data_IF_768884053853
#
_entry.id   IF_768884053853
#
_cell.length_a   1.000
_cell.length_b   1.000
_cell.length_c   1.000
_cell.angle_alpha   90.00
_cell.angle_beta   90.00
_cell.angle_gamma   90.00
#
_symmetry.space_group_name_H-M   'P 1'
#
loop_
_entity.id
_entity.type
_entity.pdbx_description
1 polymer ?
#
# COMPACT_ATOMS: atom_id res chain seq x y z
N UNK A 1 -8.67 9.60 18.53
CA UNK A 1 -7.57 9.80 17.85
C UNK A 1 -6.55 9.29 17.34
N UNK A 2 -5.70 9.73 16.20
CA UNK A 2 -4.37 8.89 15.81
C UNK A 2 -3.73 9.56 16.20
N UNK A 3 -2.63 8.29 16.90
CA UNK A 3 -1.49 8.54 18.07
C UNK A 3 -0.15 9.42 16.93
N UNK A 4 0.80 9.97 17.82
CA UNK A 4 1.93 10.66 17.00
C UNK A 4 2.94 9.54 16.19
N UNK A 5 3.15 8.80 17.54
CA UNK A 5 4.30 7.63 16.86
C UNK A 5 5.56 7.94 17.00
N UNK A 6 6.60 7.87 16.73
CA UNK A 6 7.90 7.36 16.66
C UNK A 6 8.28 7.19 15.34
N UNK A 7 9.86 7.55 15.47
CA UNK A 7 10.40 6.84 13.38
C UNK A 7 10.75 5.11 14.16
N UNK A 8 10.88 4.69 15.60
CA UNK A 8 10.78 3.56 15.48
C UNK A 8 9.73 2.21 15.89
N UNK A 9 8.66 3.32 16.30
CA UNK A 9 7.16 2.88 16.28
C UNK A 9 6.78 4.09 15.55
N UNK A 10 6.27 4.05 14.33
CA UNK A 10 4.96 4.59 13.30
C UNK A 10 4.00 5.07 13.93
N UNK A 11 3.04 5.59 13.65
CA UNK A 11 1.76 5.70 14.22
C UNK A 11 0.86 5.12 12.86
N UNK A 12 1.50 5.22 12.00
CA UNK A 12 0.81 4.46 10.45
C UNK A 12 2.22 3.34 9.85
N UNK A 13 1.87 2.41 9.37
CA UNK A 13 2.65 1.60 8.74
C UNK A 13 2.01 1.03 8.04
N UNK A 14 2.26 1.06 6.71
CA UNK A 14 1.96 0.14 5.34
C UNK A 14 3.14 -0.43 4.71
N UNK A 15 3.15 -2.00 4.69
CA UNK A 15 3.53 -2.48 3.83
C UNK A 15 3.23 -3.20 2.54
N UNK A 16 3.51 -3.63 1.97
CA UNK A 16 3.55 -4.32 0.49
C UNK A 16 4.79 -4.94 -0.26
N UNK A 17 4.74 -6.62 -0.62
CA UNK A 17 5.05 -7.49 -1.01
C UNK A 17 4.79 -7.52 -2.59
N UNK A 18 5.54 -7.19 -3.69
CA UNK A 18 4.87 -7.64 -4.80
C UNK A 18 5.48 -8.57 -5.55
N UNK A 19 5.55 -9.35 -6.39
CA UNK A 19 5.63 -10.34 -7.27
C UNK A 19 6.41 -9.91 -8.51
N UNK A 20 7.37 -9.74 -9.44
CA UNK A 20 7.70 -9.50 -10.86
C UNK A 20 6.83 -9.84 -11.87
N UNK A 21 6.72 -11.62 -11.54
CA UNK A 21 6.39 -12.87 -12.18
C UNK A 21 5.13 -13.10 -11.56
N UNK A 22 3.97 -13.60 -12.19
CA UNK A 22 3.05 -14.40 -11.90
C UNK A 22 2.14 -14.94 -13.19
N UNK A 23 1.49 -15.47 -12.42
CA UNK A 23 0.36 -16.34 -13.56
C UNK A 23 -1.21 -15.55 -13.37
N UNK A 24 -1.64 -15.08 -14.51
CA UNK A 24 -3.08 -14.34 -14.19
C UNK A 24 -3.78 -15.32 -15.31
N UNK A 25 -5.02 -15.77 -14.94
CA UNK A 25 -6.00 -16.46 -15.82
C UNK A 25 -5.13 -17.46 -16.37
N UNK A 26 -3.96 -18.46 -15.97
CA UNK A 26 -3.23 -19.54 -16.62
C UNK A 26 -2.08 -19.32 -17.09
N UNK A 27 -1.84 -17.83 -17.52
CA UNK A 27 -0.99 -16.95 -18.82
C UNK A 27 0.29 -16.70 -17.73
N UNK A 28 1.32 -17.04 -18.13
CA UNK A 28 2.55 -16.06 -17.23
C UNK A 28 2.08 -14.33 -18.16
N UNK A 29 2.22 -13.35 -16.56
CA UNK A 29 2.22 -11.92 -16.94
C UNK A 29 3.52 -11.88 -17.20
N UNK A 30 3.84 -11.05 -18.52
CA UNK A 30 4.63 -10.68 -19.49
C UNK A 30 4.59 -9.09 -18.81
N UNK A 31 6.10 -8.96 -18.82
CA UNK A 31 6.43 -7.11 -18.79
C UNK A 31 7.23 -6.97 -19.89
N UNK A 32 7.46 -5.85 -20.59
CA UNK A 32 8.25 -5.24 -21.40
C UNK A 32 9.43 -4.37 -20.76
N UNK A 33 10.27 -4.67 -21.22
CA UNK A 33 11.63 -5.07 -21.20
C UNK A 33 12.17 -3.90 -20.20
N UNK A 34 11.70 -2.37 -20.75
CA UNK A 34 12.08 -1.19 -20.07
C UNK A 34 11.33 -1.15 -18.76
N UNK A 35 10.44 -2.14 -18.32
CA UNK A 35 9.71 -2.30 -16.61
C UNK A 35 11.03 -2.04 -15.90
N UNK A 36 12.23 -3.06 -16.44
CA UNK A 36 13.56 -3.32 -15.50
C UNK A 36 14.54 -1.98 -15.45
N UNK A 37 14.02 -1.11 -15.97
CA UNK A 37 14.61 0.48 -16.26
C UNK A 37 14.02 1.03 -15.29
N UNK A 38 14.56 1.29 -13.86
CA UNK A 38 14.41 2.55 -13.34
C UNK A 38 14.16 3.88 -13.29
N UNK A 39 14.84 4.27 -14.78
CA UNK A 39 14.43 5.30 -15.33
C UNK A 39 13.29 5.55 -16.64
N UNK A 40 12.93 4.59 -16.40
CA UNK A 40 11.37 4.02 -17.87
C UNK A 40 10.44 4.23 -16.80
N UNK A 41 10.30 2.46 -16.33
CA UNK A 41 9.59 3.17 -14.74
C UNK A 41 9.30 3.26 -13.36
N UNK A 42 10.53 3.90 -13.35
CA UNK A 42 10.34 4.39 -12.21
C UNK A 42 10.97 3.55 -10.96
N UNK A 43 11.36 4.09 -9.98
CA UNK A 43 11.78 3.20 -8.69
C UNK A 43 10.57 2.82 -8.00
N UNK A 44 10.72 1.64 -7.27
CA UNK A 44 9.67 1.03 -6.71
C UNK A 44 9.15 1.88 -5.46
N UNK A 45 9.83 3.07 -4.80
CA UNK A 45 8.84 3.92 -3.82
C UNK A 45 8.33 5.22 -4.42
N UNK A 46 8.35 5.12 -5.80
CA UNK A 46 7.79 6.01 -6.62
C UNK A 46 6.73 5.87 -7.79
N UNK A 47 6.63 4.14 -7.39
CA UNK A 47 5.62 3.89 -8.59
C UNK A 47 4.67 3.39 -7.15
N UNK A 48 4.38 2.04 -6.59
CA UNK A 48 3.47 1.58 -5.87
C UNK A 48 3.89 2.38 -4.88
N UNK A 49 4.60 2.73 -4.22
CA UNK A 49 4.87 3.90 -2.91
C UNK A 49 3.38 5.07 -2.97
N UNK A 50 3.19 5.39 -4.32
CA UNK A 50 2.14 6.42 -4.73
C UNK A 50 0.84 5.38 -4.03
N UNK A 51 1.11 4.29 -3.95
CA UNK A 51 -0.59 4.26 -3.93
C UNK A 51 -0.60 4.16 -1.91
N UNK A 52 0.43 3.66 -1.49
CA UNK A 52 0.47 3.96 0.14
C UNK A 52 0.41 4.69 0.44
N UNK A 53 1.44 6.27 0.06
CA UNK A 53 1.13 7.56 0.65
C UNK A 53 -0.21 7.83 0.24
N UNK A 54 -1.03 7.38 -0.69
CA UNK A 54 -2.63 8.04 -1.10
C UNK A 54 -3.03 7.71 -0.39
N UNK A 55 -3.69 6.12 0.62
CA UNK A 55 -3.97 5.61 0.99
C UNK A 55 -4.11 6.03 2.73
N UNK A 56 -2.63 6.89 2.95
CA UNK A 56 -2.29 7.01 4.14
C UNK A 56 -2.57 8.85 4.53
N UNK A 57 -2.50 9.26 3.31
CA UNK A 57 -3.51 10.70 3.06
C UNK A 57 -4.45 10.93 3.51
N UNK A 58 -5.50 9.64 2.47
CA UNK A 58 -7.10 9.52 2.34
C UNK A 58 -7.82 8.80 3.82
N UNK A 59 -7.17 7.85 4.03
CA UNK A 59 -7.66 7.11 5.29
C UNK A 59 -7.46 8.16 6.58
N UNK A 60 -6.55 8.56 6.68
CA UNK A 60 -5.80 9.03 8.42
C UNK A 60 -6.29 10.66 8.07
N UNK A 61 -6.44 11.60 7.02
CA UNK A 61 -6.58 12.57 7.19
C UNK A 61 -8.01 12.62 5.81
N UNK A 62 -9.14 12.70 6.21
CA UNK A 62 -9.90 12.13 5.06
C UNK A 62 -10.84 14.15 4.52
N UNK A 63 -10.77 14.07 3.02
CA UNK A 63 -11.30 15.51 2.92
C UNK A 63 -10.23 16.69 3.17
N UNK A 64 -9.20 16.28 4.21
CA UNK A 64 -8.47 17.60 4.74
C UNK A 64 -7.21 17.80 3.53
N UNK A 65 -7.73 19.19 3.37
CA UNK A 65 -5.98 19.67 1.77
C UNK A 65 -5.28 19.86 2.84
N UNK A 66 -4.12 19.08 2.34
CA UNK A 66 -2.99 18.62 2.45
C UNK A 66 -1.74 19.68 1.55
N UNK A 67 -0.70 20.84 2.43
CA UNK A 67 0.45 21.18 1.67
C UNK A 67 1.76 20.43 1.42
N UNK A 68 2.78 20.97 1.57
CA UNK A 68 3.83 20.45 0.82
C UNK A 68 4.92 20.48 2.46
N UNK A 69 4.50 21.37 3.12
CA UNK A 69 5.20 21.75 4.57
C UNK A 69 4.61 20.48 5.56
N UNK A 70 3.44 20.07 5.41
CA UNK A 70 3.03 19.41 6.63
C UNK A 70 3.68 17.89 6.27
N UNK A 71 4.41 17.83 4.92
CA UNK A 71 5.21 16.52 5.19
C UNK A 71 6.96 16.89 5.22
N UNK A 72 7.40 16.23 6.44
CA UNK A 72 9.05 16.24 7.04
C UNK A 72 9.86 14.76 6.90
N UNK A 73 10.23 14.70 5.21
CA UNK A 73 11.01 13.39 5.02
C UNK A 73 12.19 13.05 6.14
N UNK A 74 11.64 12.10 6.79
CA UNK A 74 12.71 11.65 8.24
C UNK A 74 14.12 10.56 7.85
N UNK A 75 13.62 9.70 7.00
CA UNK A 75 14.51 8.92 6.21
C UNK A 75 14.18 7.85 4.74
N UNK A 76 14.64 7.72 3.98
CA UNK A 76 14.58 6.43 2.37
C UNK A 76 15.60 5.91 3.15
N UNK A 77 15.05 4.77 1.63
CA UNK A 77 16.10 3.72 1.74
C UNK A 77 15.60 3.16 0.43
N UNK A 78 16.38 2.79 -0.36
CA UNK A 78 15.97 2.26 -2.24
C UNK A 78 17.34 0.46 -1.87
N UNK A 79 16.29 -0.37 -2.59
CA UNK A 79 17.78 -1.53 -2.68
C UNK A 79 16.98 -2.54 -3.62
N UNK A 80 17.90 -2.98 -4.39
CA UNK A 80 17.76 -3.37 -5.59
C UNK A 80 16.90 -5.12 -5.20
N UNK A 81 16.26 -5.63 -6.35
CA UNK A 81 16.17 -6.89 -6.70
C UNK A 81 16.83 -7.47 -7.98
N UNK A 82 17.77 -8.76 -7.21
CA UNK A 82 18.16 -9.58 -8.79
C UNK A 82 18.06 -10.67 -9.23
N UNK A 83 17.81 -10.53 -10.62
CA UNK A 83 17.71 -10.79 -11.90
C UNK A 83 18.43 -12.08 -12.10
N UNK A 84 18.38 -12.66 -12.95
CA UNK A 84 18.83 -13.64 -13.69
C UNK A 84 18.73 -13.90 -15.04
N UNK A 85 18.94 -14.02 -16.31
CA UNK A 85 19.20 -14.09 -17.49
C UNK A 85 17.61 -15.22 -17.48
N UNK A 86 18.06 -16.04 -16.69
CA UNK A 86 16.50 -16.71 -16.71
C UNK A 86 14.95 -16.45 -15.92
N UNK A 87 15.43 -15.86 -15.18
CA UNK A 87 14.30 -14.91 -14.35
C UNK A 87 13.61 -13.79 -15.07
N UNK A 88 14.91 -13.35 -16.32
CA UNK A 88 14.63 -12.12 -16.81
C UNK A 88 13.91 -12.71 -18.15
N UNK A 89 14.13 -14.21 -18.77
CA UNK A 89 13.66 -14.73 -19.95
C UNK A 89 12.04 -14.95 -19.55
N UNK A 90 11.77 -15.74 -18.33
CA UNK A 90 10.62 -15.72 -17.77
C UNK A 90 9.61 -15.05 -17.94
N UNK A 91 9.74 -13.62 -17.35
CA UNK A 91 8.96 -12.70 -17.58
C UNK A 91 9.04 -11.57 -18.87
N UNK A 92 9.97 -11.84 -19.56
CA UNK A 92 9.65 -10.75 -20.34
C UNK A 92 9.85 -11.13 -21.45
N UNK A 93 10.13 -12.59 -21.43
CA UNK A 93 10.59 -13.51 -22.93
C UNK A 93 11.84 -13.26 -23.92
N UNK A 94 12.43 -12.07 -23.61
CA UNK A 94 13.68 -11.56 -24.17
C UNK A 94 14.72 -12.71 -23.54
N UNK A 95 15.41 -13.20 -24.76
CA UNK A 95 17.05 -14.11 -24.95
C UNK A 95 17.89 -13.69 -23.65
N UNK A 96 18.25 -12.17 -23.84
CA UNK A 96 19.74 -11.59 -23.36
C UNK A 96 18.76 -9.95 -22.50
N UNK A 97 19.45 -9.62 -21.86
CA UNK A 97 19.15 -8.35 -21.48
C UNK A 97 19.61 -7.24 -22.14
N UNK A 98 19.05 -6.29 -22.57
CA UNK A 98 19.11 -5.27 -23.94
C UNK A 98 19.99 -4.14 -23.47
N UNK A 99 20.30 -3.18 -24.38
CA UNK A 99 21.82 -2.78 -23.91
C UNK A 99 21.22 -1.97 -23.32
N UNK A 100 20.10 -1.06 -23.43
CA UNK A 100 20.18 0.33 -22.01
C UNK A 100 19.77 -0.53 -20.70
N UNK A 101 19.90 -1.87 -20.67
CA UNK A 101 19.65 -2.54 -19.11
C UNK A 101 21.21 -2.88 -18.55
N UNK A 102 22.41 -2.68 -19.92
CA UNK A 102 23.78 -3.27 -19.51
C UNK A 102 24.77 -2.47 -18.17
N UNK A 103 23.95 -0.98 -18.60
CA UNK A 103 24.35 -0.20 -16.87
C UNK A 103 24.11 -0.62 -15.55
N UNK A 104 23.41 -1.51 -15.30
CA UNK A 104 22.78 -2.40 -13.97
C UNK A 104 22.97 -3.46 -13.97
N UNK A 105 23.85 -4.26 -15.16
CA UNK A 105 23.78 -5.84 -14.90
C UNK A 105 25.19 -5.57 -14.25
N UNK A 106 25.40 -6.34 -13.38
CA UNK A 106 26.89 -6.73 -12.78
C UNK A 106 26.93 -8.08 -12.57
N UNK A 107 27.74 -8.76 -12.94
CA UNK A 107 28.60 -10.43 -13.00
C UNK A 107 27.15 -11.39 -13.62
N UNK A 108 26.88 -10.84 -14.68
CA UNK A 108 25.69 -11.66 -15.28
C UNK A 108 24.60 -11.38 -14.57
N UNK A 109 23.83 -10.37 -13.75
CA UNK A 109 23.09 -10.60 -12.85
C UNK A 109 22.16 -8.99 -13.28
N UNK A 110 21.11 -8.31 -13.85
CA UNK A 110 20.77 -7.31 -13.43
C UNK A 110 20.14 -7.05 -12.00
N UNK A 111 20.55 -5.39 -11.43
CA UNK A 111 20.32 -5.17 -10.72
C UNK A 111 19.33 -4.53 -10.61
N UNK A 112 17.92 -4.18 -10.48
CA UNK A 112 16.15 -3.56 -10.67
C UNK A 112 15.88 -2.85 -9.40
N UNK A 113 16.60 -1.80 -8.55
CA UNK A 113 15.88 -0.35 -8.01
C UNK A 113 14.53 -0.66 -7.97
N UNK A 114 13.62 -1.44 -7.58
CA UNK A 114 12.15 -1.76 -7.30
C UNK A 114 12.06 -1.39 -5.83
N UNK A 115 12.37 -1.39 -5.30
CA UNK A 115 12.27 -1.69 -3.59
C UNK A 115 12.66 -0.44 -3.19
N UNK A 116 11.83 -0.42 -1.49
CA UNK A 116 12.00 0.87 -1.30
C UNK A 116 11.50 1.22 0.26
N UNK A 117 11.71 2.13 1.20
CA UNK A 117 11.12 2.21 2.30
C UNK A 117 11.26 3.68 2.20
N UNK A 118 9.81 4.43 2.80
CA UNK A 118 10.10 5.80 3.44
C UNK A 118 9.72 5.54 4.74
N UNK A 119 10.08 6.62 5.57
CA UNK A 119 10.04 7.19 7.41
C UNK A 119 9.75 8.60 6.86
N UNK A 120 8.56 9.42 7.10
CA UNK A 120 8.25 10.11 7.34
C UNK A 120 7.19 10.96 8.30
N UNK A 121 6.87 12.34 7.94
CA UNK A 121 5.89 12.90 9.47
C UNK A 121 4.90 13.51 8.38
N UNK A 122 3.76 13.34 8.52
CA UNK A 122 2.47 13.93 7.68
C UNK A 122 2.16 14.95 9.15
N UNK A 123 1.67 16.22 9.10
CA UNK A 123 1.52 17.00 9.89
C UNK A 123 1.40 16.32 11.44
N UNK A 124 2.94 16.04 11.38
CA UNK A 124 3.72 15.64 12.47
C UNK A 124 3.39 14.07 13.20
N UNK A 125 2.82 13.68 12.19
CA UNK A 125 1.88 12.59 12.52
C UNK A 125 3.77 11.28 12.04
N UNK A 126 4.47 10.44 12.66
CA UNK A 126 4.96 9.24 12.07
C UNK A 126 4.68 8.51 11.02
N UNK A 127 4.82 8.12 9.42
CA UNK A 127 4.10 7.38 8.87
C UNK A 127 5.81 6.69 8.13
N UNK A 128 5.30 5.17 7.95
CA UNK A 128 5.95 3.96 7.03
C UNK A 128 5.15 3.55 6.10
N UNK A 129 5.83 3.66 5.02
CA UNK A 129 5.60 2.94 3.80
C UNK A 129 6.71 1.94 3.47
N UNK A 130 6.83 0.61 3.36
CA UNK A 130 7.59 -0.35 2.36
C UNK A 130 7.03 -0.95 1.01
N UNK A 131 8.03 -1.02 0.27
CA UNK A 131 7.59 -1.46 -1.23
C UNK A 131 8.49 -2.59 -1.61
N UNK A 132 8.32 -3.90 -1.44
CA UNK A 132 9.32 -4.89 -2.02
C UNK A 132 8.32 -5.48 -3.07
N UNK A 133 9.58 -6.04 -4.22
CA UNK A 133 9.32 -6.11 -5.08
C UNK A 133 10.05 -7.52 -5.82
N UNK A 134 9.86 -8.91 -5.12
CA UNK A 134 10.46 -10.06 -5.57
C UNK A 134 10.30 -10.80 -6.64
N UNK A 135 10.57 -11.86 -7.04
CA UNK A 135 10.50 -12.44 -8.48
C UNK A 135 9.53 -13.08 -8.62
N UNK A 136 9.48 -14.11 -8.00
CA UNK A 136 7.87 -14.96 -7.71
C UNK A 136 7.47 -15.39 -6.21
N UNK A 137 6.46 -15.47 -6.15
CA UNK A 137 5.99 -15.94 -4.19
C UNK A 137 6.05 -17.66 -4.81
N UNK A 138 6.17 -18.16 -3.86
CA UNK A 138 5.84 -19.91 -3.18
C UNK A 138 4.91 -19.91 -3.61
N UNK A 139 4.89 -21.38 -3.89
CA UNK A 139 3.86 -22.09 -4.58
C UNK A 139 2.45 -21.81 -3.54
N UNK A 140 0.98 -21.60 -4.18
CA UNK A 140 -0.18 -21.20 -3.28
C UNK A 140 0.48 -20.26 -2.40
N UNK A 141 1.37 -19.27 -2.92
CA UNK A 141 1.38 -17.72 -2.18
C UNK A 141 0.75 -16.62 -3.11
N UNK A 142 0.55 -15.56 -2.66
CA UNK A 142 0.21 -14.60 -3.48
C UNK A 142 0.97 -13.50 -2.82
N UNK A 143 1.03 -11.70 -3.02
CA UNK A 143 1.42 -10.54 -3.19
C UNK A 143 1.13 -10.65 -1.13
N UNK A 144 1.49 -10.11 -0.49
CA UNK A 144 0.96 -10.13 0.72
C UNK A 144 0.87 -8.53 1.46
N UNK A 145 0.27 -7.98 2.59
CA UNK A 145 0.63 -6.43 2.89
C UNK A 145 -0.12 -6.78 4.28
N UNK A 146 0.58 -5.81 4.79
CA UNK A 146 0.35 -5.37 6.05
C UNK A 146 0.30 -3.85 6.31
N UNK A 147 -0.78 -3.50 6.82
CA UNK A 147 -0.65 -2.34 7.44
C UNK A 147 -1.23 -1.77 8.89
N UNK A 148 -1.12 -1.20 9.61
CA UNK A 148 -1.77 -0.89 10.55
C UNK A 148 -1.21 1.29 11.42
N UNK A 149 -3.08 1.32 11.75
CA UNK A 149 -3.15 2.55 11.99
C UNK A 149 -3.50 2.78 13.60
N UNK A 150 -2.11 3.47 14.36
CA UNK A 150 -2.85 3.43 15.96
C UNK A 150 -3.31 4.53 16.09
N UNK A 151 -4.55 3.60 16.83
CA UNK A 151 -5.38 5.24 17.56
C UNK A 151 -4.97 4.98 19.00
N UNK A 152 -6.03 5.96 19.38
CA UNK A 152 -5.33 6.42 21.12
C UNK A 152 -6.06 5.54 21.98
N UNK A 153 -7.52 3.92 21.24
CA UNK A 153 -7.97 3.96 22.12
C UNK A 153 -7.57 2.16 21.20
N UNK A 154 -7.55 2.07 20.02
CA UNK A 154 -7.24 0.93 19.59
C UNK A 154 -6.55 0.90 18.54
N UNK A 155 -5.72 0.08 18.04
CA UNK A 155 -5.00 -0.25 16.18
C UNK A 155 -6.23 -0.91 15.17
N UNK A 156 -6.05 -0.12 14.47
CA UNK A 156 -6.84 -0.82 13.38
C UNK A 156 -5.49 -1.27 12.17
N UNK A 157 -5.58 -3.05 11.90
CA UNK A 157 -4.92 -3.42 11.44
C UNK A 157 -5.22 -4.37 10.18
N UNK A 158 -4.66 -4.20 9.57
CA UNK A 158 -4.92 -4.77 8.14
C UNK A 158 -3.97 -6.26 7.58
N UNK A 159 -4.11 -7.25 7.65
CA UNK A 159 -3.46 -8.50 7.52
C UNK A 159 -3.47 -9.15 6.38
N UNK A 160 -2.86 -9.81 5.22
CA UNK A 160 -2.52 -10.08 3.69
C UNK A 160 -1.23 -11.03 4.26
N UNK A 161 -1.32 -12.28 4.78
CA UNK A 161 -0.60 -13.40 4.62
C UNK A 161 -1.26 -14.55 4.66
N UNK A 162 -0.28 -15.88 4.91
CA UNK A 162 -0.65 -17.24 4.73
C UNK A 162 -1.87 -17.15 5.59
N UNK A 163 -2.07 -16.80 6.43
CA UNK A 163 -2.95 -17.12 7.99
C UNK A 163 -4.17 -16.66 7.26
N UNK A 164 -4.36 -15.58 6.38
CA UNK A 164 -5.62 -14.91 5.82
C UNK A 164 -6.13 -15.72 4.87
N UNK A 165 -4.93 -16.26 4.03
CA UNK A 165 -4.78 -17.29 2.52
C UNK A 165 -5.22 -15.77 1.36
N UNK A 166 -4.08 -14.94 1.77
CA UNK A 166 -3.56 -14.04 0.98
C UNK A 166 -4.57 -13.23 0.89
N UNK A 167 -5.95 -12.73 1.39
CA UNK A 167 -6.79 -11.97 1.55
C UNK A 167 -6.58 -11.06 2.63
N UNK A 168 -7.04 -9.55 2.10
CA UNK A 168 -6.78 -8.57 2.87
C UNK A 168 -8.32 -8.78 3.90
N UNK A 169 -7.45 -9.28 5.48
CA UNK A 169 -8.44 -9.05 6.77
C UNK A 169 -8.58 -7.89 7.65
N UNK A 170 -9.29 -7.24 8.36
CA UNK A 170 -9.27 -6.33 9.03
C UNK A 170 -9.36 -6.76 10.39
N UNK A 171 -8.69 -6.16 11.09
CA UNK A 171 -8.33 -6.78 12.64
C UNK A 171 -8.26 -5.12 13.21
N UNK A 172 -9.40 -5.60 14.70
CA UNK A 172 -9.12 -4.07 15.58
C UNK A 172 -8.47 -4.87 16.77
N UNK A 173 -7.63 -4.01 17.39
CA UNK A 173 -7.31 -4.36 19.13
C UNK A 173 -6.94 -2.91 19.62
N UNK A 174 -8.01 -3.67 20.73
CA UNK A 174 -7.94 -2.22 21.85
C UNK A 174 -6.99 -2.42 22.43
N UNK A 175 -6.90 -1.26 22.76
CA UNK A 175 -5.56 -0.65 24.11
C UNK A 175 -5.89 -1.00 25.60
N UNK A 176 -5.25 -0.40 26.40
CA UNK A 176 -5.40 -0.73 27.87
C UNK A 176 -6.78 -0.27 28.51
N UNK A 177 -8.01 0.20 27.68
CA UNK A 177 -9.33 0.71 28.25
C UNK A 177 -9.78 -0.45 28.55
N UNK A 178 -11.02 -0.05 29.50
CA UNK A 178 -11.96 -0.99 29.74
C UNK A 178 -12.49 -2.24 28.58
N UNK A 179 -12.00 -3.11 28.85
CA UNK A 179 -12.74 -3.68 27.22
C UNK A 179 -14.24 -4.24 27.45
N UNK A 180 -14.94 -4.32 28.15
CA UNK A 180 -16.37 -4.47 27.78
C UNK A 180 -17.06 -3.33 27.56
N UNK A 181 -16.25 -1.81 28.04
CA UNK A 181 -16.94 -0.92 27.10
C UNK A 181 -16.44 -0.39 26.21
N UNK A 182 -15.03 -1.12 25.61
CA UNK A 182 -14.46 -1.07 24.32
C UNK A 182 -15.15 -1.62 23.10
N UNK A 183 -15.40 -2.81 23.21
CA UNK A 183 -16.40 -4.14 22.90
C UNK A 183 -17.54 -3.57 22.67
N UNK A 184 -18.44 -2.90 23.79
CA UNK A 184 -19.90 -2.33 23.36
C UNK A 184 -19.77 -1.12 22.35
N UNK A 185 -18.88 -0.51 22.62
CA UNK A 185 -18.53 0.60 21.38
C UNK A 185 -18.26 0.41 20.29
N UNK A 186 -17.62 -0.57 20.38
CA UNK A 186 -17.10 -1.23 18.92
C UNK A 186 -18.14 -1.98 17.74
N UNK A 187 -19.24 -2.64 18.38
CA UNK A 187 -20.47 -3.56 18.55
C UNK A 187 -21.24 -2.21 17.48
N UNK A 188 -21.38 -1.00 18.67
CA UNK A 188 -22.12 0.03 18.14
C UNK A 188 -22.01 0.33 16.45
N UNK A 189 -20.53 0.50 16.66
CA UNK A 189 -19.82 1.60 15.48
C UNK A 189 -20.17 0.40 14.08
N UNK A 190 -19.96 -1.09 14.38
CA UNK A 190 -19.97 -1.76 13.21
C UNK A 190 -21.68 -2.25 12.83
N UNK A 191 -21.92 -2.12 13.51
CA UNK A 191 -23.79 -2.47 13.71
C UNK A 191 -24.83 -1.41 13.52
N UNK A 192 -24.48 -0.57 13.98
CA UNK A 192 -25.23 0.55 13.41
C UNK A 192 -24.42 1.79 12.48
N UNK A 193 -23.56 2.14 13.10
CA UNK A 193 -23.19 3.28 12.08
C UNK A 193 -22.58 3.05 10.75
N UNK A 194 -21.79 1.98 10.86
CA UNK A 194 -21.16 1.57 9.23
C UNK A 194 -22.23 0.36 8.84
N UNK A 195 -23.42 -0.40 9.30
CA UNK A 195 -24.28 -0.90 8.70
C UNK A 195 -25.05 -0.32 7.73
N UNK A 196 -25.21 1.25 7.47
CA UNK A 196 -26.23 1.79 6.65
C UNK A 196 -24.98 1.85 5.29
N UNK A 197 -24.12 1.84 5.62
CA UNK A 197 -23.15 2.10 4.67
C UNK A 197 -22.53 0.71 4.07
N UNK A 198 -22.21 -0.16 4.85
CA UNK A 198 -21.69 -1.49 4.28
C UNK A 198 -23.03 -2.57 4.76
N UNK A 199 -23.90 -2.62 4.76
CA UNK A 199 -24.77 -3.63 5.34
C UNK A 199 -24.48 -5.31 5.30
N UNK A 200 -24.38 -6.20 5.95
CA UNK A 200 -23.85 -7.18 6.40
C UNK A 200 -22.62 -7.69 7.15
N UNK A 201 -21.63 -6.34 7.69
CA UNK A 201 -20.75 -6.49 8.19
C UNK A 201 -20.84 -7.04 9.63
N UNK A 202 -19.93 -8.21 9.96
CA UNK A 202 -20.30 -8.81 11.41
C UNK A 202 -18.52 -8.54 12.27
N UNK A 203 -18.95 -8.48 13.36
CA UNK A 203 -18.01 -8.04 14.25
C UNK A 203 -17.72 -9.80 15.36
N UNK A 204 -16.04 -10.30 15.05
CA UNK A 204 -16.01 -11.65 15.49
C UNK A 204 -14.76 -11.44 16.58
N UNK A 205 -14.73 -11.90 17.67
CA UNK A 205 -14.15 -11.94 18.93
C UNK A 205 -13.31 -12.90 18.91
N UNK A 206 -11.74 -12.98 18.50
CA UNK A 206 -10.84 -13.75 18.69
C UNK A 206 -9.98 -13.99 19.78
N UNK A 207 -9.86 -12.71 20.72
CA UNK A 207 -9.05 -13.27 22.06
C UNK A 207 -10.16 -11.45 23.01
N UNK A 208 -9.37 -11.45 23.97
CA UNK A 208 -10.23 -10.39 24.93
C UNK A 208 -10.09 -8.87 24.15
N UNK A 209 -8.85 -8.55 23.83
CA UNK A 209 -8.65 -7.32 23.27
C UNK A 209 -8.54 -7.09 21.79
N UNK A 210 -9.10 -8.38 20.93
CA UNK A 210 -8.72 -8.17 19.49
C UNK A 210 -9.90 -9.19 18.98
N UNK A 211 -10.42 -8.32 17.47
CA UNK A 211 -11.58 -8.96 17.08
C UNK A 211 -11.08 -8.30 15.50
N UNK A 212 -11.76 -9.17 14.34
CA UNK A 212 -11.71 -9.47 13.10
C UNK A 212 -12.98 -8.95 12.67
N UNK A 213 -13.33 -8.24 11.21
CA UNK A 213 -14.41 -7.61 10.83
C UNK A 213 -14.72 -8.66 9.46
N UNK A 214 -16.01 -9.40 9.63
CA UNK A 214 -16.50 -10.86 8.64
C UNK A 214 -16.91 -9.65 7.50
N UNK A 215 -16.27 -9.16 6.46
CA UNK A 215 -16.68 -8.89 5.75
C UNK A 215 -17.39 -9.25 4.17
N UNK A 216 -18.66 -9.06 4.04
CA UNK A 216 -19.54 -10.36 3.15
C UNK A 216 -18.49 -9.96 1.40
N UNK A 217 -18.70 -11.30 0.84
CA UNK A 217 -18.42 -11.23 -0.23
C UNK A 217 -18.53 -10.78 -1.33
N UNK A 218 -19.44 -9.90 -0.82
CA UNK A 218 -20.36 -8.73 -2.70
C UNK A 218 -19.62 -7.71 -1.91
N UNK A 219 -18.77 -7.91 -1.20
CA UNK A 219 -17.48 -6.12 -0.97
C UNK A 219 -16.26 -6.70 -1.67
N UNK A 220 -16.07 -7.92 -2.22
CA UNK A 220 -14.97 -8.65 -2.88
C UNK A 220 -14.83 -8.48 -4.36
N UNK A 221 -15.32 -6.93 -4.31
CA UNK A 221 -15.06 -7.51 -5.76
C UNK A 221 -13.93 -7.38 -7.01
N UNK A 222 -12.74 -7.14 -6.66
CA UNK A 222 -11.42 -7.60 -7.02
C UNK A 222 -10.84 -5.75 -7.82
N UNK A 223 -9.78 -6.13 -8.02
CA UNK A 223 -9.43 -5.42 -8.83
C UNK A 223 -9.23 -4.36 -10.14
N UNK A 224 -10.16 -4.92 -10.78
CA UNK A 224 -11.08 -4.17 -12.08
C UNK A 224 -11.83 -3.64 -11.76
N UNK A 225 -12.77 -4.35 -10.78
CA UNK A 225 -14.11 -3.10 -10.60
C UNK A 225 -13.98 -2.29 -9.54
N UNK A 226 -12.16 -2.23 -9.12
CA UNK A 226 -12.13 -1.18 -8.09
C UNK A 226 -11.45 -0.26 -9.40
N UNK A 227 -10.93 -0.07 -10.41
CA UNK A 227 -10.38 0.49 -11.95
C UNK A 227 -11.69 0.99 -12.15
N UNK A 228 -13.26 0.30 -12.04
CA UNK A 228 -14.10 0.74 -12.88
C UNK A 228 -14.49 1.70 -12.25
N UNK A 229 -14.92 2.01 -10.64
CA UNK A 229 -15.21 2.86 -9.67
C UNK A 229 -14.54 4.51 -9.64
N UNK A 230 -12.94 4.33 -9.98
CA UNK A 230 -12.34 5.44 -10.43
C UNK A 230 -12.80 6.26 -11.99
N UNK A 231 -12.50 5.46 -12.69
CA UNK A 231 -13.32 5.85 -13.83
C UNK A 231 -14.76 6.21 -13.55
N UNK A 232 -15.65 5.64 -13.24
CA UNK A 232 -16.97 6.28 -12.92
C UNK A 232 -16.90 7.27 -11.97
N UNK A 233 -15.97 7.65 -11.29
CA UNK A 233 -15.70 8.98 -10.48
C UNK A 233 -15.39 10.43 -11.33
N UNK A 234 -14.20 10.04 -12.65
CA UNK A 234 -13.61 10.25 -12.88
C UNK A 234 -14.68 11.00 -14.40
N UNK A 235 -15.30 10.05 -14.67
CA UNK A 235 -16.51 10.32 -15.87
C UNK A 235 -17.89 11.60 -15.19
N UNK A 236 -18.05 11.25 -13.78
CA UNK A 236 -18.68 12.31 -13.05
C UNK A 236 -17.84 13.78 -12.76
N UNK A 237 -16.71 13.88 -12.40
CA UNK A 237 -15.93 15.25 -11.88
C UNK A 237 -15.50 15.97 -13.39
N UNK A 238 -15.67 15.30 -14.99
CA UNK A 238 -15.57 15.47 -15.86
C UNK A 238 -16.33 16.23 -16.05
N UNK A 239 -17.97 15.89 -16.02
CA UNK A 239 -19.15 16.61 -16.00
C UNK A 239 -19.61 17.72 -15.26
N UNK A 240 -19.27 17.75 -13.80
CA UNK A 240 -18.92 18.70 -13.28
C UNK A 240 -18.38 19.42 -12.89
N UNK A 241 -17.27 19.10 -13.92
CA UNK A 241 -15.91 20.52 -14.58
C UNK A 241 -14.95 20.91 -13.26
N UNK A 242 -15.20 19.92 -12.41
CA UNK A 242 -14.52 20.43 -11.30
C UNK A 242 -13.48 18.99 -10.40
N UNK A 243 -12.86 18.53 -9.58
CA UNK A 243 -12.43 17.66 -8.76
C UNK A 243 -12.60 18.49 -7.20
N UNK A 244 -12.84 17.59 -6.23
CA UNK A 244 -12.97 18.01 -4.46
C UNK A 244 -12.04 18.99 -4.14
N UNK A 245 -12.05 19.50 -3.67
CA UNK A 245 -10.60 21.23 -3.34
C UNK A 245 -9.55 20.08 -3.09
N UNK A 246 -9.87 18.97 -2.02
CA UNK A 246 -8.54 18.37 -1.74
C UNK A 246 -7.56 17.30 -2.50
N UNK A 247 -8.25 17.33 -3.31
CA UNK A 247 -7.43 15.91 -4.70
C UNK A 247 -6.78 16.93 -5.30
N UNK A 248 -6.84 18.02 -5.98
CA UNK A 248 -5.36 18.36 -6.52
C UNK A 248 -4.36 18.87 -5.45
N UNK A 249 -4.09 19.15 -4.44
CA UNK A 249 -2.94 19.32 -3.46
C UNK A 249 -2.98 18.06 -2.82
N UNK A 250 -4.09 17.40 -2.24
CA UNK A 250 -3.15 15.75 -2.14
C UNK A 250 -2.47 15.09 -3.05
N UNK A 251 -2.69 15.51 -4.21
CA UNK A 251 -2.50 14.32 -5.18
C UNK A 251 -0.38 14.93 -5.20
N UNK A 252 -0.56 16.63 -5.28
CA UNK A 252 0.69 16.78 -5.30
C UNK A 252 1.61 16.71 -4.07
N UNK A 253 0.78 16.62 -2.77
CA UNK A 253 2.12 16.48 -1.66
C UNK A 253 1.98 14.62 -2.04
N UNK A 254 1.59 14.03 -2.32
CA UNK A 254 1.90 12.72 -2.46
C UNK A 254 3.18 12.56 -3.31
N UNK A 255 2.91 13.09 -4.34
CA UNK A 255 4.06 12.63 -5.49
C UNK A 255 5.34 13.64 -4.86
N UNK A 256 5.11 14.80 -3.87
CA UNK A 256 6.37 15.13 -3.40
C UNK A 256 6.98 14.64 -2.47
N UNK A 257 6.32 13.58 -1.50
CA UNK A 257 6.47 12.70 -0.23
C UNK A 257 7.25 11.65 -1.44
N UNK A 258 6.98 10.81 -2.32
CA UNK A 258 7.29 9.90 -3.07
C UNK A 258 8.62 10.08 -3.73
N UNK A 259 8.77 11.85 -4.22
CA UNK A 259 10.03 12.51 -4.91
C UNK A 259 10.90 13.06 -4.19
N UNK A 260 10.84 13.57 -2.81
CA UNK A 260 11.72 14.18 -2.02
C UNK A 260 12.44 12.85 -1.28
N UNK A 261 11.30 11.81 -1.38
CA UNK A 261 12.09 10.72 -0.66
C UNK A 261 12.87 9.87 -1.34
N UNK A 262 13.22 9.77 -2.52
CA UNK A 262 14.01 9.14 -3.74
C UNK A 262 15.01 9.91 -3.52
N UNK A 263 15.26 11.47 -3.44
CA UNK A 263 16.30 12.54 -3.55
C UNK A 263 17.12 11.05 -2.38
N UNK A 264 16.50 11.91 -0.62
CA UNK A 264 17.44 11.35 0.12
C UNK A 264 17.67 10.03 0.26
N UNK A 265 17.10 8.59 -0.54
CA UNK A 265 17.52 7.55 -0.67
C UNK A 265 18.71 7.74 -1.97
N UNK A 266 18.94 8.75 -2.55
CA UNK A 266 19.87 8.55 -3.43
C UNK A 266 21.43 9.55 -2.75
N UNK A 267 21.20 9.72 -2.05
CA UNK A 267 22.13 10.72 -1.05
C UNK A 267 23.68 9.52 -0.12
#
# INVERSE_FOLDING_TARGET
>A
SLQNGTLEEPAITKESVHHLFKYVSGNPLKRPQWFFDANQQGQGMVDVGTHLIDLIQWEAFPEVILSKEDVEIVSAKQWDTRLTPEMFKKVTGADQFPEFLQKNVEEGVLKYNCNGEINYKLKGIHAKISVIWDFEAPEGAGDTHYSIMRGSKCDVIIKQGEEEGYKPTLYIKAKNDDIEVFEEGLKKAINENLNSKYPGLNLKKLEDNLWTVEIPDKYKVGHEAHFGQVMEKYLKYLVDGQLPEWEVPNMIVKYYTTTEALKVAME
#
